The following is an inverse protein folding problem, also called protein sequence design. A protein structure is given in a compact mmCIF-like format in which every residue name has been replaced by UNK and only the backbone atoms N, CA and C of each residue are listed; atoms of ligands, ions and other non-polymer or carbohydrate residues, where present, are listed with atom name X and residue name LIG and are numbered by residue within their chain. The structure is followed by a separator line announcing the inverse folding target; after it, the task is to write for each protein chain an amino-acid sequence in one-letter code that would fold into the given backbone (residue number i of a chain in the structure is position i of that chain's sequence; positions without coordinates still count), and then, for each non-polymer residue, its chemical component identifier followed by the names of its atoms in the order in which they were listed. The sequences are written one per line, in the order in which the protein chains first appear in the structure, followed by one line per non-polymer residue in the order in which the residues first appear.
data_IF_259347884667
#
_entry.id   IF_259347884667
#
_cell.length_a   1.000
_cell.length_b   1.000
_cell.length_c   1.000
_cell.angle_alpha   90.00
_cell.angle_beta   90.00
_cell.angle_gamma   90.00
#
_symmetry.space_group_name_H-M   'P 1'
#
loop_
_entity.id
_entity.type
_entity.pdbx_description
1 polymer ?
#
# COMPACT_ATOMS: atom_id res chain seq x y z
N UNK A 1 49.27 -7.88 32.04
CA UNK A 1 48.32 -8.24 31.29
C UNK A 1 47.52 -9.54 31.90
N UNK A 2 46.26 -9.49 31.83
CA UNK A 2 44.65 -10.25 32.13
C UNK A 2 44.55 -11.30 30.84
N UNK A 3 44.94 -11.98 31.05
CA UNK A 3 44.32 -13.24 29.70
C UNK A 3 43.20 -13.30 30.11
N UNK A 4 41.97 -13.00 28.85
CA UNK A 4 40.86 -13.10 28.83
C UNK A 4 40.38 -14.77 28.86
N UNK A 5 39.79 -15.27 29.67
CA UNK A 5 39.46 -16.96 29.37
C UNK A 5 38.45 -17.34 28.60
N UNK A 6 37.73 -16.12 27.95
CA UNK A 6 36.27 -16.76 27.46
C UNK A 6 36.88 -16.49 25.85
N UNK A 7 36.38 -17.41 24.82
CA UNK A 7 36.89 -17.70 23.53
C UNK A 7 36.24 -16.49 22.67
N UNK A 8 35.39 -15.88 23.54
CA UNK A 8 35.09 -14.56 22.52
C UNK A 8 35.95 -13.00 22.68
N UNK A 9 36.75 -13.04 23.88
CA UNK A 9 38.08 -12.05 24.12
C UNK A 9 39.34 -12.19 22.46
N UNK A 10 39.35 -13.65 21.87
CA UNK A 10 39.75 -13.39 20.70
C UNK A 10 39.43 -12.72 19.22
N UNK A 11 38.25 -12.45 19.62
CA UNK A 11 37.30 -12.01 18.40
C UNK A 11 37.81 -10.10 18.08
N UNK A 12 37.95 -10.01 17.04
CA UNK A 12 38.65 -8.86 16.27
C UNK A 12 37.53 -7.44 16.68
N UNK A 13 36.37 -7.46 17.22
CA UNK A 13 35.50 -6.66 17.42
C UNK A 13 35.40 -6.48 18.89
N UNK A 14 35.92 -7.11 19.62
CA UNK A 14 35.73 -7.27 21.02
C UNK A 14 35.58 -6.45 22.12
N UNK A 15 36.82 -5.29 21.82
CA UNK A 15 36.79 -3.98 22.45
C UNK A 15 35.50 -3.12 22.52
N UNK A 16 34.59 -3.30 21.27
CA UNK A 16 33.61 -2.51 21.03
C UNK A 16 32.51 -2.84 21.83
N UNK A 17 32.46 -3.58 22.65
CA UNK A 17 31.37 -4.62 23.60
C UNK A 17 31.52 -3.42 24.86
N UNK A 18 32.63 -2.95 25.26
CA UNK A 18 32.78 -2.57 26.30
C UNK A 18 32.41 -1.08 26.26
N UNK A 19 32.60 -0.50 24.97
CA UNK A 19 31.66 1.12 24.99
C UNK A 19 30.56 1.48 25.15
N UNK A 20 30.81 1.86 26.18
CA UNK A 20 29.67 2.14 26.98
C UNK A 20 29.49 3.91 27.05
N UNK A 21 29.77 4.92 26.93
CA UNK A 21 30.23 6.54 27.27
C UNK A 21 28.62 6.81 27.95
N UNK A 22 27.42 6.68 27.55
CA UNK A 22 26.37 6.54 27.93
C UNK A 22 25.00 5.78 27.83
N UNK A 23 24.29 5.85 28.45
CA UNK A 23 23.41 4.86 28.91
C UNK A 23 21.89 5.60 28.08
N UNK A 24 21.50 4.94 26.82
CA UNK A 24 20.25 5.07 26.03
C UNK A 24 19.40 3.56 26.36
N UNK A 25 18.17 4.26 26.71
CA UNK A 25 17.19 3.07 26.76
C UNK A 25 16.49 3.04 24.83
N UNK A 26 16.91 2.47 24.46
CA UNK A 26 16.84 2.42 22.73
C UNK A 26 15.13 1.18 23.08
N UNK A 27 15.15 0.65 23.24
CA UNK A 27 13.57 0.05 23.78
C UNK A 27 12.43 0.55 23.46
N UNK A 28 12.11 1.71 24.33
CA UNK A 28 11.13 2.48 24.07
C UNK A 28 10.71 3.61 22.38
N UNK A 29 12.04 3.44 22.16
CA UNK A 29 12.44 4.16 20.83
C UNK A 29 11.83 3.39 19.66
N UNK A 30 12.19 1.76 19.93
CA UNK A 30 11.71 0.42 18.66
C UNK A 30 10.13 0.04 19.09
N UNK A 31 9.58 0.38 20.01
CA UNK A 31 8.38 -0.19 20.57
C UNK A 31 6.96 0.20 19.92
N UNK A 32 7.47 1.78 19.96
CA UNK A 32 6.18 3.08 19.92
C UNK A 32 6.91 3.96 18.62
N UNK A 33 8.02 4.03 18.23
CA UNK A 33 8.44 4.75 16.95
C UNK A 33 7.96 4.11 15.72
N UNK A 34 7.34 4.56 14.83
CA UNK A 34 7.38 4.13 13.43
C UNK A 34 5.91 3.26 13.46
N UNK A 35 5.33 2.79 14.58
CA UNK A 35 4.86 1.44 14.02
C UNK A 35 3.87 2.13 13.14
N UNK A 36 2.86 3.60 13.33
CA UNK A 36 1.75 3.77 12.83
C UNK A 36 1.98 4.29 11.22
N UNK A 37 3.14 4.37 10.99
CA UNK A 37 4.02 4.84 9.82
C UNK A 37 4.44 3.29 9.06
N UNK A 38 4.62 2.41 9.68
CA UNK A 38 4.18 0.87 9.09
C UNK A 38 3.38 0.45 8.69
N UNK A 39 2.43 0.54 9.88
CA UNK A 39 0.97 0.01 9.71
C UNK A 39 0.61 0.72 8.36
N UNK A 40 0.99 2.00 7.98
CA UNK A 40 0.27 2.90 7.14
C UNK A 40 1.21 2.64 5.72
N UNK A 41 2.19 2.48 5.35
CA UNK A 41 2.99 1.88 4.21
C UNK A 41 3.07 0.73 3.82
N UNK A 42 3.15 0.14 5.00
CA UNK A 42 3.20 -1.52 4.43
C UNK A 42 1.26 -2.40 4.25
N UNK A 43 0.58 -1.57 4.90
CA UNK A 43 -1.26 -2.22 4.80
C UNK A 43 -1.76 -1.85 3.41
N UNK A 44 -1.13 -1.10 2.85
CA UNK A 44 -1.56 -0.63 1.21
C UNK A 44 -1.55 -1.83 0.33
N UNK A 45 -0.45 -3.03 0.90
CA UNK A 45 -0.05 -3.97 -0.54
C UNK A 45 0.42 -3.63 -1.40
N UNK A 46 0.91 -2.37 -1.47
CA UNK A 46 1.94 -2.10 -2.60
C UNK A 46 3.37 -2.93 -2.69
N UNK A 47 3.60 -3.55 -4.01
CA UNK A 47 5.58 -4.07 -3.37
C UNK A 47 6.17 -2.76 -3.62
N UNK A 48 7.43 -2.74 -3.03
CA UNK A 48 8.56 -2.04 -3.21
C UNK A 48 9.96 -3.21 -3.59
N UNK A 49 10.64 -1.77 -4.58
CA UNK A 49 11.70 -2.67 -4.93
C UNK A 49 12.84 -2.75 -4.05
N UNK A 50 12.72 -1.88 -2.77
CA UNK A 50 13.67 -1.96 -2.09
C UNK A 50 13.83 -2.07 -0.73
N UNK A 51 12.32 -1.79 -0.29
CA UNK A 51 12.26 -1.83 1.49
C UNK A 51 11.17 -3.12 1.55
N UNK A 52 10.91 -3.80 1.02
CA UNK A 52 10.23 -5.48 1.38
C UNK A 52 10.72 -5.98 2.12
N UNK A 53 12.00 -6.35 2.19
CA UNK A 53 12.70 -7.41 3.18
C UNK A 53 13.67 -6.46 4.18
N UNK A 54 13.54 -5.46 4.26
CA UNK A 54 14.30 -4.30 4.86
C UNK A 54 13.70 -4.96 6.58
N UNK A 55 14.68 -4.79 7.41
CA UNK A 55 13.63 -4.99 9.27
C UNK A 55 13.58 -3.60 9.08
N UNK A 56 11.99 -3.66 9.76
CA UNK A 56 11.34 -2.50 9.94
C UNK A 56 11.06 -2.08 12.04
N UNK A 57 10.50 -1.10 11.93
CA UNK A 57 9.94 -1.12 13.37
C UNK A 57 8.50 -1.54 13.61
N UNK A 58 8.28 -1.82 14.98
CA UNK A 58 6.21 -2.32 15.01
C UNK A 58 6.73 -3.23 14.10
N UNK A 59 7.27 -4.47 14.60
CA UNK A 59 6.85 -5.76 14.24
C UNK A 59 5.85 -6.55 14.59
N UNK A 60 5.51 -5.62 15.59
CA UNK A 60 4.53 -6.23 16.52
C UNK A 60 2.88 -6.01 15.48
N UNK A 61 3.02 -5.04 15.23
CA UNK A 61 1.54 -5.12 13.97
C UNK A 61 1.57 -6.05 12.64
N UNK A 62 2.08 -6.51 12.39
CA UNK A 62 2.36 -7.85 11.76
C UNK A 62 1.43 -8.88 12.30
N UNK A 63 2.15 -8.91 13.50
CA UNK A 63 2.02 -10.27 14.65
C UNK A 63 0.11 -9.92 14.94
N UNK A 64 0.06 -9.00 15.11
CA UNK A 64 -1.17 -8.62 15.69
C UNK A 64 -2.57 -8.08 14.48
N UNK A 65 -1.84 -8.38 13.04
CA UNK A 65 -2.72 -8.62 12.05
C UNK A 65 -3.15 -6.52 11.48
N UNK A 66 -2.34 -5.41 12.61
CA UNK A 66 -3.02 -4.40 12.67
C UNK A 66 -2.70 -3.90 11.10
N UNK A 67 -2.46 -4.03 10.59
CA UNK A 67 -1.99 -3.53 9.19
C UNK A 67 -3.03 -4.24 8.23
N UNK A 68 -4.22 -5.21 7.92
CA UNK A 68 -5.05 -5.55 7.32
C UNK A 68 -6.80 -5.25 7.91
N UNK A 69 -6.23 -4.57 9.51
CA UNK A 69 -7.40 -4.45 9.68
C UNK A 69 -8.58 -2.62 8.88
N UNK A 70 -9.60 -2.97 9.26
CA UNK A 70 -10.45 -1.29 8.61
C UNK A 70 -9.85 -0.29 9.06
N UNK A 71 -10.29 1.15 8.51
CA UNK A 71 -9.90 2.38 9.19
C UNK A 71 -11.70 3.03 8.75
N UNK A 72 -11.84 3.26 10.22
CA UNK A 72 -13.34 4.29 10.55
C UNK A 72 -12.92 5.69 9.29
N UNK A 73 -14.24 5.98 9.01
CA UNK A 73 -13.98 7.36 8.38
C UNK A 73 -13.50 7.67 7.17
N UNK A 74 -14.02 6.55 6.49
CA UNK A 74 -14.22 6.70 4.88
C UNK A 74 -16.05 6.03 4.19
N UNK A 75 -16.25 6.50 2.93
CA UNK A 75 -17.69 6.54 3.04
C UNK A 75 -17.51 6.02 1.04
N UNK A 76 -17.78 4.34 1.17
CA UNK A 76 -17.65 4.18 -0.44
C UNK A 76 -19.33 4.28 -1.14
N UNK A 77 -19.40 4.60 -2.22
CA UNK A 77 -20.68 4.84 -2.63
C UNK A 77 -20.37 4.39 -3.90
N UNK A 78 -20.86 3.09 -4.04
CA UNK A 78 -21.42 2.61 -5.43
C UNK A 78 -22.20 3.61 -6.15
N UNK A 79 -21.82 4.17 -6.76
CA UNK A 79 -23.36 5.14 -7.46
C UNK A 79 -23.82 4.33 -8.92
N UNK A 80 -23.67 3.15 -9.54
CA UNK A 80 -24.07 2.38 -10.73
C UNK A 80 -24.75 1.43 -10.15
N UNK A 81 -24.46 0.85 -8.63
CA UNK A 81 -25.09 -0.23 -7.74
C UNK A 81 -26.13 0.29 -6.60
N UNK A 82 -26.31 1.69 -6.88
CA UNK A 82 -27.35 2.56 -5.54
C UNK A 82 -26.42 2.06 -4.10
N UNK A 83 -25.39 1.86 -3.84
CA UNK A 83 -25.12 1.07 -2.53
C UNK A 83 -24.49 1.95 -1.90
N UNK A 84 -24.45 2.10 -0.59
CA UNK A 84 -23.45 2.60 0.08
C UNK A 84 -22.91 2.06 1.21
N UNK A 85 -21.72 2.15 1.67
CA UNK A 85 -21.05 1.54 2.56
C UNK A 85 -19.78 2.38 3.28
N UNK A 86 -20.02 2.14 5.02
CA UNK A 86 -18.38 2.88 5.50
C UNK A 86 -17.71 2.31 5.83
N UNK A 87 -17.58 0.33 5.76
CA UNK A 87 -16.49 -0.43 6.03
C UNK A 87 -16.20 -0.75 4.71
N UNK A 88 -14.65 -0.28 4.83
CA UNK A 88 -14.06 -1.07 3.44
C UNK A 88 -12.38 -1.41 3.99
N UNK A 89 -12.06 -2.23 3.36
CA UNK A 89 -11.09 -3.31 3.27
C UNK A 89 -9.55 -2.25 3.65
N UNK A 90 -9.50 -2.71 4.60
CA UNK A 90 -8.38 -1.85 5.53
C UNK A 90 -7.11 -1.54 4.53
N UNK A 91 -7.13 -2.38 3.10
CA UNK A 91 -5.51 -1.84 2.31
C UNK A 91 -6.09 -1.14 2.06
N UNK A 92 -7.01 -0.97 1.27
CA UNK A 92 -7.59 0.22 0.52
C UNK A 92 -7.91 1.56 0.80
N UNK A 93 -8.63 1.66 2.20
CA UNK A 93 -8.45 3.39 3.04
C UNK A 93 -6.70 3.24 3.04
N UNK A 94 -6.08 2.98 3.69
CA UNK A 94 -4.58 2.79 3.66
C UNK A 94 -3.72 3.14 1.70
N UNK A 95 -4.13 2.75 0.99
CA UNK A 95 -4.08 2.58 -0.25
C UNK A 95 -4.82 4.57 -1.04
N UNK A 96 -5.56 4.55 -0.51
CA UNK A 96 -6.48 6.07 -0.58
C UNK A 96 -5.70 7.45 0.10
N UNK A 97 -4.79 6.86 1.07
CA UNK A 97 -4.40 7.98 2.08
C UNK A 97 -2.87 8.55 1.71
N UNK A 98 -2.72 6.96 0.86
CA UNK A 98 -0.80 7.36 0.35
C UNK A 98 -0.71 8.42 -0.94
N UNK A 99 -2.22 8.40 -1.39
CA UNK A 99 -2.24 8.65 -3.29
C UNK A 99 -2.02 10.20 -3.44
N UNK A 100 -2.12 10.93 -2.10
CA UNK A 100 -1.99 12.26 -2.26
C UNK A 100 -2.95 13.27 -3.24
N UNK A 101 -4.49 12.82 -3.08
CA UNK A 101 -5.30 12.89 -3.84
C UNK A 101 -5.46 14.66 -3.65
N UNK A 102 -6.16 15.66 -4.90
CA UNK A 102 -6.94 16.27 -4.53
C UNK A 102 -8.68 16.80 -4.19
N UNK A 103 -8.67 17.96 -3.73
CA UNK A 103 -10.05 17.71 -2.23
C UNK A 103 -11.37 17.15 -3.54
N UNK A 104 -11.14 17.38 -4.78
CA UNK A 104 -12.10 17.17 -5.63
C UNK A 104 -12.08 16.75 -7.63
N UNK A 105 -10.60 16.94 -7.94
CA UNK A 105 -10.47 16.60 -9.16
C UNK A 105 -9.84 15.10 -9.51
N UNK A 106 -9.87 14.52 -8.49
CA UNK A 106 -8.81 13.14 -8.80
C UNK A 106 -9.81 12.17 -9.24
N UNK A 107 -9.34 11.25 -10.08
CA UNK A 107 -10.02 10.19 -10.67
C UNK A 107 -9.01 8.75 -10.85
N UNK A 108 -9.29 7.81 -10.37
CA UNK A 108 -8.52 6.81 -10.89
C UNK A 108 -9.58 5.55 -11.36
N UNK A 109 -8.79 5.03 -12.23
CA UNK A 109 -9.46 3.69 -13.47
C UNK A 109 -8.86 2.46 -12.66
N UNK A 110 -9.59 1.62 -12.17
CA UNK A 110 -9.32 0.39 -12.07
C UNK A 110 -9.34 -0.43 -12.90
N UNK A 111 -7.84 -1.37 -13.27
CA UNK A 111 -8.21 -2.29 -14.15
C UNK A 111 -7.61 -3.95 -13.36
N UNK A 112 -8.49 -5.21 -13.97
CA UNK A 112 -7.82 -6.14 -13.33
C UNK A 112 -6.99 -6.72 -14.64
N UNK A 113 -5.69 -6.80 -14.59
CA UNK A 113 -4.43 -7.82 -15.15
C UNK A 113 -4.96 -9.30 -15.38
N UNK A 114 -5.69 -9.96 -16.57
CA UNK A 114 -5.69 -11.43 -16.74
C UNK A 114 -4.56 -11.58 -16.93
N UNK A 115 -4.47 -13.05 -16.28
CA UNK A 115 -3.35 -13.67 -16.54
C UNK A 115 -3.25 -14.60 -18.17
N UNK A 116 -4.42 -14.79 -18.29
CA UNK A 116 -5.03 -16.17 -19.64
C UNK A 116 -4.05 -14.93 -21.21
N UNK A 117 -4.37 -13.85 -21.23
CA UNK A 117 -3.93 -13.38 -22.28
C UNK A 117 -2.67 -13.54 -22.44
N UNK A 118 -2.15 -13.52 -21.52
CA UNK A 118 -0.36 -13.15 -21.49
C UNK A 118 0.31 -13.68 -22.81
N UNK A 119 0.51 -13.45 -23.81
CA UNK A 119 1.12 -14.41 -24.79
C UNK A 119 2.99 -14.42 -24.36
N UNK A 120 3.55 -15.98 -24.20
CA UNK A 120 3.84 -16.41 -23.51
C UNK A 120 5.38 -15.92 -24.24
N UNK A 121 5.86 -14.56 -24.36
CA UNK A 121 7.17 -14.34 -25.41
C UNK A 121 7.32 -13.14 -24.34
N UNK A 122 6.97 -11.56 -24.15
CA UNK A 122 7.19 -10.58 -23.73
C UNK A 122 7.07 -10.60 -22.14
N UNK A 123 7.98 -10.28 -21.81
CA UNK A 123 8.58 -9.72 -20.09
C UNK A 123 7.50 -10.83 -18.95
N UNK A 124 8.24 -12.26 -18.52
CA UNK A 124 8.38 -12.53 -17.46
C UNK A 124 8.98 -11.70 -16.69
N UNK A 125 9.89 -10.77 -16.41
CA UNK A 125 11.05 -10.00 -16.13
C UNK A 125 11.16 -9.11 -15.33
N UNK A 126 10.34 -8.05 -15.14
CA UNK A 126 10.20 -6.87 -13.94
C UNK A 126 9.73 -7.60 -12.45
N UNK A 127 8.66 -8.02 -12.48
CA UNK A 127 8.11 -8.26 -11.51
C UNK A 127 9.00 -9.29 -9.92
N UNK A 128 8.88 -10.32 -10.67
CA UNK A 128 10.45 -10.93 -10.04
C UNK A 128 11.94 -11.13 -9.76
N UNK A 129 11.90 -10.28 -11.01
CA UNK A 129 13.43 -9.31 -11.05
C UNK A 129 13.49 -8.02 -9.52
N UNK A 130 12.60 -7.50 -9.18
CA UNK A 130 12.22 -6.56 -8.69
C UNK A 130 12.30 -7.20 -6.96
N UNK A 131 11.91 -8.06 -7.19
CA UNK A 131 11.20 -8.99 -5.77
C UNK A 131 12.63 -9.65 -5.15
N UNK A 132 13.66 -9.95 -5.98
CA UNK A 132 14.54 -10.43 -5.93
C UNK A 132 15.77 -9.96 -5.39
N UNK A 133 15.54 -8.64 -6.03
CA UNK A 133 16.70 -7.27 -5.83
C UNK A 133 16.55 -6.89 -4.33
N UNK A 134 14.92 -7.08 -3.88
CA UNK A 134 14.66 -6.56 -2.42
C UNK A 134 15.35 -7.36 -1.40
N UNK A 135 15.25 -8.83 -1.86
CA UNK A 135 15.22 -10.14 -0.91
C UNK A 135 17.02 -10.06 -1.23
N UNK A 136 17.73 -9.69 -1.98
CA UNK A 136 19.22 -9.54 -1.64
C UNK A 136 19.51 -8.32 -1.30
N UNK A 137 18.57 -7.35 -1.07
CA UNK A 137 19.20 -6.03 -0.23
C UNK A 137 18.55 -6.46 1.12
N UNK A 138 17.58 -6.86 1.60
CA UNK A 138 17.35 -7.35 3.09
C UNK A 138 18.18 -8.41 3.51
N UNK A 139 18.86 -9.39 2.68
CA UNK A 139 19.41 -10.76 3.02
C UNK A 139 20.84 -9.56 3.21
N UNK A 140 21.63 -8.82 2.51
CA UNK A 140 23.06 -8.50 2.58
C UNK A 140 22.63 -7.29 4.12
N UNK A 141 21.67 -6.70 4.07
CA UNK A 141 21.26 -5.83 5.46
C UNK A 141 21.12 -6.39 6.86
N UNK A 142 20.74 -8.11 7.17
CA UNK A 142 20.78 -8.75 7.65
C UNK A 142 21.65 -9.93 8.31
N UNK A 143 22.23 -9.95 6.88
CA UNK A 143 23.86 -10.54 6.82
C UNK A 143 24.77 -9.86 7.60
N UNK A 144 24.95 -8.68 7.35
CA UNK A 144 25.88 -7.66 8.44
C UNK A 144 25.71 -7.53 9.55
N UNK A 145 24.42 -7.20 9.65
CA UNK A 145 24.29 -7.27 11.42
C UNK A 145 24.56 -8.38 12.23
N UNK A 146 24.36 -9.75 11.51
CA UNK A 146 24.58 -10.76 12.22
C UNK A 146 25.80 -10.86 12.50
N UNK A 147 26.69 -10.84 11.12
CA UNK A 147 28.09 -10.73 11.34
C UNK A 147 29.15 -9.49 12.24
N UNK A 148 27.84 -8.79 12.35
CA UNK A 148 28.68 -7.67 13.30
C UNK A 148 28.85 -8.18 14.55
N UNK A 149 27.45 -8.73 14.99
CA UNK A 149 26.99 -9.30 16.47
C UNK A 149 27.96 -10.47 16.54
N UNK A 150 28.39 -11.83 15.42
CA UNK A 150 29.39 -12.25 15.59
C UNK A 150 30.57 -12.20 16.02
N UNK A 151 31.18 -11.16 15.18
CA UNK A 151 32.72 -10.61 15.80
C UNK A 151 32.73 -10.25 17.08
N UNK A 152 31.12 -9.21 17.69
CA UNK A 152 31.84 -8.53 19.02
C UNK A 152 31.83 -9.71 19.94
N UNK A 153 31.15 -10.59 19.56
CA UNK A 153 30.79 -11.84 20.75
C UNK A 153 29.56 -11.18 21.41
N UNK A 154 28.53 -10.71 20.68
CA UNK A 154 27.69 -10.29 21.53
C UNK A 154 26.31 -11.32 21.31
N UNK A 155 26.36 -12.18 22.61
CA UNK A 155 25.23 -13.04 22.44
C UNK A 155 23.72 -12.68 22.19
N UNK A 156 23.78 -11.61 23.38
CA UNK A 156 22.52 -10.71 23.41
C UNK A 156 21.69 -10.14 21.82
N UNK A 157 23.02 -9.14 21.43
CA UNK A 157 22.82 -8.64 20.09
C UNK A 157 22.51 -9.81 18.93
N UNK A 158 23.15 -11.23 18.95
CA UNK A 158 22.85 -11.78 17.87
C UNK A 158 21.51 -12.41 18.00
N UNK A 159 20.90 -12.80 19.36
CA UNK A 159 19.07 -13.11 19.85
C UNK A 159 18.53 -11.62 18.97
N UNK A 160 19.00 -10.32 19.02
CA UNK A 160 18.06 -9.99 18.70
C UNK A 160 18.27 -9.85 17.03
N UNK A 161 19.40 -9.76 16.23
CA UNK A 161 19.62 -9.84 14.78
C UNK A 161 18.71 -11.06 14.28
N UNK A 162 18.79 -12.06 15.10
CA UNK A 162 18.02 -13.54 14.26
C UNK A 162 16.75 -12.99 14.43
N UNK A 163 16.13 -12.21 15.75
CA UNK A 163 14.61 -12.41 16.12
C UNK A 163 14.32 -10.94 14.90
N UNK A 164 15.31 -10.02 14.02
CA UNK A 164 14.81 -9.40 13.24
C UNK A 164 14.74 -10.40 11.90
N UNK A 165 14.98 -10.69 11.66
CA UNK A 165 15.28 -11.61 10.53
C UNK A 165 13.81 -12.54 10.48
N UNK A 166 13.66 -13.16 11.60
CA UNK A 166 12.30 -14.22 11.81
C UNK A 166 11.40 -13.06 11.71
N UNK A 167 11.54 -11.78 12.13
CA UNK A 167 10.23 -10.25 11.99
C UNK A 167 10.17 -10.24 10.46
N UNK A 168 11.26 -10.10 10.04
CA UNK A 168 11.26 -9.98 8.38
C UNK A 168 10.94 -11.11 7.70
N UNK A 169 11.17 -12.45 8.01
CA UNK A 169 10.47 -13.72 7.59
C UNK A 169 8.77 -13.76 7.54
N UNK A 170 7.93 -13.10 8.87
CA UNK A 170 6.95 -13.32 9.49
C UNK A 170 6.23 -11.90 8.65
N UNK A 171 6.88 -11.12 8.91
CA UNK A 171 5.51 -10.14 7.67
C UNK A 171 5.88 -10.23 6.32
N UNK A 172 6.61 -10.47 5.63
CA UNK A 172 6.85 -11.29 4.22
C UNK A 172 5.64 -12.08 4.21
N UNK A 173 6.21 -13.15 4.72
CA UNK A 173 4.87 -14.43 4.58
C UNK A 173 3.05 -13.52 4.47
N UNK A 174 3.20 -13.02 5.66
CA UNK A 174 2.09 -12.18 5.94
C UNK A 174 1.40 -11.49 5.10
N UNK A 175 1.99 -10.24 4.60
CA UNK A 175 1.97 -9.67 3.75
C UNK A 175 1.70 -10.29 2.23
N UNK A 176 2.45 -11.60 1.72
CA UNK A 176 2.49 -12.34 0.82
C UNK A 176 1.08 -13.11 0.31
N UNK A 177 0.54 -13.73 1.66
CA UNK A 177 -0.85 -14.39 1.79
C UNK A 177 -2.15 -13.40 1.79
N UNK A 178 -2.19 -12.14 2.22
CA UNK A 178 -3.14 -10.95 2.49
C UNK A 178 -2.91 -10.42 0.45
N UNK A 179 -1.97 -10.17 -0.17
CA UNK A 179 -1.67 -10.22 -1.50
C UNK A 179 -2.15 -11.44 -2.58
N UNK A 180 -1.97 -12.58 -1.96
CA UNK A 180 -2.33 -13.81 -2.76
C UNK A 180 -4.53 -14.13 -3.01
N UNK A 181 -4.42 -13.59 -1.49
CA UNK A 181 -6.02 -13.96 -1.01
C UNK A 181 -7.00 -12.43 -2.02
N UNK A 182 -5.57 -11.12 -1.95
CA UNK A 182 -6.51 -10.13 -2.53
C UNK A 182 -6.51 -10.78 -4.17
N UNK A 183 -5.86 -10.96 -5.00
CA UNK A 183 -5.31 -11.68 -6.53
C UNK A 183 -6.17 -12.59 -6.75
N UNK A 184 -6.42 -13.56 -5.43
CA UNK A 184 -7.88 -14.77 -5.98
C UNK A 184 -9.33 -13.84 -5.73
N UNK A 185 -9.18 -12.45 -5.00
CA UNK A 185 -11.05 -12.30 -4.75
C UNK A 185 -11.07 -11.42 -6.53
N UNK A 186 -9.70 -11.28 -7.11
CA UNK A 186 -9.76 -9.95 -8.17
C UNK A 186 -9.77 -10.68 -9.47
N UNK A 187 -9.41 -12.52 -9.16
CA UNK A 187 -9.25 -13.65 -9.90
C UNK A 187 -10.94 -14.14 -10.27
N UNK A 188 -11.50 -13.92 -9.19
CA UNK A 188 -13.42 -14.50 -9.01
C UNK A 188 -14.04 -13.72 -9.26
N UNK A 189 -13.93 -12.08 -8.83
CA UNK A 189 -14.57 -11.32 -10.01
C UNK A 189 -14.52 -11.03 -11.09
N UNK A 190 -13.46 -11.83 -11.75
CA UNK A 190 -13.41 -11.61 -13.46
C UNK A 190 -14.13 -12.31 -14.24
N UNK A 191 -14.19 -13.65 -12.98
CA UNK A 191 -14.73 -14.98 -13.92
C UNK A 191 -16.35 -14.65 -13.68
N UNK A 192 -16.94 -14.11 -12.77
CA UNK A 192 -18.07 -13.53 -12.63
C UNK A 192 -18.53 -12.72 -13.80
N UNK A 193 -17.81 -11.93 -14.25
CA UNK A 193 -18.23 -11.21 -14.97
C UNK A 193 -18.57 -11.22 -16.65
N UNK A 194 -19.32 -12.28 -17.03
CA UNK A 194 -19.12 -12.95 -18.16
C UNK A 194 -19.66 -11.52 -19.07
N UNK A 195 -18.93 -11.18 -19.97
CA UNK A 195 -18.73 -10.95 -21.29
C UNK A 195 -18.88 -9.75 -21.78
N UNK A 196 -19.42 -8.72 -20.45
CA UNK A 196 -19.67 -7.59 -20.61
C UNK A 196 -19.04 -6.49 -19.66
N UNK A 197 -17.39 -6.32 -19.76
CA UNK A 197 -17.12 -5.80 -18.60
C UNK A 197 -17.70 -4.05 -18.17
N UNK A 198 -18.83 -4.07 -17.28
CA UNK A 198 -19.52 -2.96 -16.75
C UNK A 198 -19.04 -2.53 -15.82
N UNK A 199 -18.69 -1.28 -16.12
CA UNK A 199 -17.62 -0.39 -15.15
C UNK A 199 -18.60 0.32 -14.46
N UNK A 200 -18.27 0.14 -12.78
CA UNK A 200 -18.94 0.74 -12.08
C UNK A 200 -18.57 2.24 -11.81
N UNK A 201 -19.01 3.12 -11.31
CA UNK A 201 -18.60 4.42 -10.84
C UNK A 201 -19.06 4.52 -9.70
N UNK A 202 -17.76 4.80 -8.69
CA UNK A 202 -17.82 4.90 -7.42
C UNK A 202 -17.51 6.63 -6.90
N UNK A 203 -18.05 6.67 -5.68
CA UNK A 203 -17.19 7.73 -4.90
C UNK A 203 -16.83 7.46 -3.62
N UNK A 204 -15.66 7.97 -3.36
CA UNK A 204 -15.20 7.49 -2.17
C UNK A 204 -14.75 8.92 -1.60
N UNK A 205 -15.28 8.82 -0.39
CA UNK A 205 -15.14 10.11 0.38
C UNK A 205 -13.84 9.54 1.70
N UNK A 206 -12.54 10.38 1.88
CA UNK A 206 -12.02 10.01 2.25
C UNK A 206 -12.46 10.58 4.23
N UNK A 207 -11.31 10.02 4.50
CA UNK A 207 -11.36 10.10 6.15
C UNK A 207 -10.91 11.92 6.47
N UNK A 208 -10.48 12.55 5.27
CA UNK A 208 -10.20 13.84 5.31
C UNK A 208 -10.68 14.63 4.67
N UNK A 209 -12.11 14.51 4.46
CA UNK A 209 -13.45 14.85 3.60
C UNK A 209 -12.97 15.27 2.61
N UNK A 210 -11.88 15.13 1.88
CA UNK A 210 -11.21 14.27 -0.24
C UNK A 210 -12.41 13.18 -0.95
N UNK A 211 -12.43 14.02 -1.67
CA UNK A 211 -13.53 12.83 -2.69
C UNK A 211 -12.61 12.75 -3.99
N UNK A 212 -12.37 11.43 -4.46
CA UNK A 212 -12.12 10.53 -4.95
C UNK A 212 -13.16 10.06 -5.94
N UNK A 213 -14.00 10.00 -7.23
CA UNK A 213 -14.19 9.56 -8.04
C UNK A 213 -13.28 8.06 -9.07
N UNK A 214 -13.77 6.70 -8.35
CA UNK A 214 -13.15 5.37 -9.07
C UNK A 214 -14.03 4.78 -10.07
N UNK A 215 -13.73 4.71 -11.55
CA UNK A 215 -13.99 3.62 -12.14
C UNK A 215 -13.47 2.22 -11.82
N UNK A 216 -14.56 1.16 -11.81
CA UNK A 216 -13.94 -0.11 -11.28
C UNK A 216 -14.93 -1.42 -12.07
N UNK A 217 -14.16 -2.64 -12.20
CA UNK A 217 -14.58 -3.13 -13.08
C UNK A 217 -15.80 -4.19 -11.76
N UNK A 218 -17.26 -4.26 -12.65
CA UNK A 218 -17.96 -5.37 -11.72
C UNK A 218 -17.84 -6.04 -10.89
N UNK A 219 -18.48 -6.45 -9.80
CA UNK A 219 -18.05 -7.14 -8.53
C UNK A 219 -16.47 -6.73 -7.66
N UNK A 220 -15.47 -6.37 -8.62
CA UNK A 220 -14.23 -5.97 -8.18
C UNK A 220 -14.58 -5.14 -6.84
N UNK A 221 -15.45 -4.14 -6.82
CA UNK A 221 -15.91 -3.08 -5.34
C UNK A 221 -16.39 -4.05 -4.27
N UNK A 222 -17.68 -5.40 -4.43
CA UNK A 222 -17.32 -5.81 -3.02
C UNK A 222 -16.31 -6.89 -2.54
N UNK A 223 -15.83 -7.79 -3.67
CA UNK A 223 -14.56 -8.76 -3.24
C UNK A 223 -13.65 -7.45 -2.57
N UNK A 224 -12.95 -6.77 -3.74
CA UNK A 224 -11.74 -6.18 -3.29
C UNK A 224 -11.57 -5.11 -2.03
N UNK A 225 -12.96 -4.48 -2.35
CA UNK A 225 -12.64 -3.31 -1.94
C UNK A 225 -13.56 -2.78 -0.60
N UNK A 226 -14.60 -3.27 -0.76
CA UNK A 226 -15.01 -3.60 0.49
C UNK A 226 -15.17 -5.01 1.74
N UNK A 227 -14.93 -6.17 0.96
CA UNK A 227 -14.49 -7.14 1.74
C UNK A 227 -13.11 -7.72 2.10
N UNK A 228 -12.78 -8.20 3.69
CA UNK A 228 -11.86 -8.27 3.92
C UNK A 228 -10.82 -9.58 3.03
N UNK A 229 -9.63 -9.81 2.69
CA UNK A 229 -9.37 -10.91 1.92
C UNK A 229 -9.56 -12.32 2.27
N UNK A 230 -10.03 -12.93 1.83
CA UNK A 230 -10.19 -14.44 2.52
C UNK A 230 -8.53 -15.04 1.86
N UNK A 231 -8.16 -15.48 2.89
CA UNK A 231 -6.96 -16.32 3.35
C UNK A 231 -7.24 -17.85 2.92
N UNK A 232 -6.71 -18.55 2.13
CA UNK A 232 -6.97 -19.87 2.23
C UNK A 232 -6.43 -20.63 3.34
N UNK A 233 -5.14 -20.25 4.09
CA UNK A 233 -4.80 -21.20 5.10
C UNK A 233 -4.59 -20.11 6.65
N UNK A 234 -6.26 -20.14 7.05
CA UNK A 234 -5.81 -19.70 8.55
C UNK A 234 -5.54 -20.04 9.24
N UNK A 235 -5.49 -21.02 9.60
CA UNK A 235 -4.36 -21.78 10.70
C UNK A 235 -2.74 -21.46 10.60
N UNK A 236 -2.27 -21.70 9.35
CA UNK A 236 -0.94 -21.43 8.99
C UNK A 236 -0.32 -20.39 9.31
N UNK A 237 -1.39 -18.94 8.70
CA UNK A 237 -1.37 -17.88 8.91
C UNK A 237 -1.38 -16.83 10.69
N UNK A 238 -2.30 -17.62 11.27
CA UNK A 238 -2.39 -17.54 12.65
C UNK A 238 -1.00 -18.25 13.45
N UNK A 239 -0.33 -19.16 12.89
CA UNK A 239 0.59 -19.42 13.76
C UNK A 239 1.86 -19.06 13.19
N UNK A 240 2.00 -18.49 12.40
CA UNK A 240 3.13 -17.66 11.31
C UNK A 240 3.13 -16.19 12.57
N UNK A 241 2.08 -15.57 13.08
CA UNK A 241 1.66 -14.89 13.52
C UNK A 241 1.80 -14.76 14.87
N UNK A 242 2.09 -15.90 15.60
CA UNK A 242 2.26 -16.20 17.46
C UNK A 242 3.85 -16.60 16.78
N UNK A 243 4.39 -17.00 16.28
CA UNK A 243 5.70 -17.05 15.99
C UNK A 243 6.26 -15.50 15.94
N UNK A 244 5.88 -14.46 15.16
CA UNK A 244 6.04 -13.33 15.02
C UNK A 244 5.62 -12.40 16.43
N UNK A 245 4.97 -12.54 17.08
CA UNK A 245 4.62 -12.66 18.31
C UNK A 245 6.13 -13.15 19.40
N UNK A 246 6.37 -14.29 19.96
CA UNK A 246 7.66 -14.96 20.04
C UNK A 246 9.02 -14.00 19.96
N UNK A 247 8.96 -14.21 18.65
CA UNK A 247 10.11 -13.50 18.08
C UNK A 247 10.42 -12.30 18.34
N UNK A 248 9.23 -11.21 18.17
CA UNK A 248 9.33 -9.73 18.96
C UNK A 248 9.36 -9.76 20.31
N UNK A 249 9.07 -10.43 21.03
CA UNK A 249 9.33 -10.46 22.59
C UNK A 249 10.70 -11.00 22.75
N UNK A 250 11.15 -11.83 22.43
CA UNK A 250 12.97 -12.16 22.08
C UNK A 250 13.62 -10.66 21.94
N UNK A 251 13.06 -10.51 20.58
CA UNK A 251 14.11 -8.92 19.88
C UNK A 251 13.89 -8.11 21.08
N UNK A 252 12.81 -7.59 21.51
CA UNK A 252 12.83 -6.21 22.91
C UNK A 252 13.43 -6.42 24.03
N UNK A 253 13.18 -7.92 24.59
CA UNK A 253 14.54 -8.29 25.15
C UNK A 253 16.06 -8.42 25.28
N UNK A 254 16.39 -8.93 24.45
CA UNK A 254 17.85 -9.36 23.52
C UNK A 254 18.40 -7.73 23.20
N UNK A 255 17.52 -6.98 22.92
CA UNK A 255 18.28 -5.48 22.49
C UNK A 255 18.58 -4.58 23.52
N UNK A 256 17.50 -4.64 24.71
CA UNK A 256 17.38 -4.13 25.73
C UNK A 256 18.95 -4.51 26.82
N UNK A 257 19.22 -5.83 26.49
CA UNK A 257 20.52 -6.00 27.09
C UNK A 257 21.44 -6.66 26.12
N UNK A 258 21.28 -5.59 24.93
CA UNK A 258 22.93 -5.92 24.15
C UNK A 258 23.71 -4.54 24.58
N UNK A 259 24.73 -4.76 23.49
CA UNK A 259 25.98 -3.92 24.24
C UNK A 259 25.58 -2.35 23.29
N UNK A 260 26.04 -1.40 23.88
CA UNK A 260 25.36 0.26 23.45
C UNK A 260 25.52 0.18 21.77
N UNK A 261 26.54 -0.50 21.27
CA UNK A 261 27.37 -0.35 19.93
C UNK A 261 26.41 -0.97 18.80
N UNK A 262 25.61 -2.16 19.53
CA UNK A 262 25.07 -2.69 18.98
C UNK A 262 23.66 -2.54 18.82
N UNK A 263 22.88 -1.85 20.15
CA UNK A 263 21.82 -1.21 20.13
C UNK A 263 21.93 0.19 18.86
N UNK A 264 22.75 0.79 18.88
CA UNK A 264 22.82 1.66 18.28
C UNK A 264 22.75 1.98 16.65
N UNK A 265 23.76 0.47 16.32
CA UNK A 265 23.54 0.04 14.51
C UNK A 265 22.01 -0.49 14.51
N UNK A 266 21.85 -1.31 15.37
CA UNK A 266 20.59 -2.09 14.76
C UNK A 266 19.11 -0.86 15.23
N UNK A 267 19.09 0.16 15.43
CA UNK A 267 18.00 0.83 15.87
C UNK A 267 18.39 2.11 14.55
N UNK A 268 19.28 2.22 14.21
CA UNK A 268 19.70 3.51 12.90
C UNK A 268 19.69 2.30 11.52
N UNK A 269 19.72 1.08 11.62
CA UNK A 269 19.46 0.60 10.76
C UNK A 269 17.65 0.54 10.76
N UNK A 270 17.22 0.24 11.46
CA UNK A 270 15.93 -0.22 11.47
C UNK A 270 14.96 1.30 11.35
N UNK A 271 15.44 2.27 11.48
CA UNK A 271 14.83 3.65 11.36
C UNK A 271 15.22 4.15 10.06
N UNK A 272 16.08 4.05 9.14
CA UNK A 272 16.52 4.49 8.03
C UNK A 272 15.75 3.01 7.36
N UNK A 273 15.57 2.26 7.32
CA UNK A 273 14.28 1.01 6.67
C UNK A 273 13.23 1.70 6.95
N UNK A 274 12.64 2.03 8.00
CA UNK A 274 11.21 2.25 7.95
C UNK A 274 10.99 3.57 7.68
N UNK A 275 11.83 4.69 7.51
CA UNK A 275 12.04 6.12 7.19
C UNK A 275 11.69 5.82 4.94
N UNK A 276 12.53 4.85 4.85
CA UNK A 276 12.59 4.44 3.57
C UNK A 276 11.71 3.83 2.84
N UNK A 277 11.03 3.61 3.64
CA UNK A 277 9.48 2.84 3.79
C UNK A 277 8.31 3.44 3.66
N UNK A 278 8.61 4.18 4.51
CA UNK A 278 7.58 5.75 4.65
C UNK A 278 7.46 6.62 3.12
N UNK A 279 8.43 6.90 2.99
CA UNK A 279 8.48 7.92 1.70
C UNK A 279 8.66 7.21 0.58
N UNK A 280 8.05 5.72 0.62
CA UNK A 280 7.86 5.01 -0.37
C UNK A 280 8.57 4.94 -1.48
N UNK A 281 9.99 4.27 -1.37
CA UNK A 281 11.08 4.69 -1.85
C UNK A 281 11.13 3.27 -2.99
N UNK A 282 11.02 3.85 -4.06
CA UNK A 282 10.85 2.33 -4.86
C UNK A 282 9.56 1.14 -4.99
N UNK A 283 8.20 2.13 -4.36
CA UNK A 283 6.87 1.55 -4.56
C UNK A 283 6.49 2.15 -5.89
N UNK A 284 5.89 1.03 -6.42
CA UNK A 284 4.83 1.18 -7.69
C UNK A 284 3.36 0.75 -7.51
N UNK A 285 3.04 2.57 -7.21
CA UNK A 285 1.88 2.78 -6.37
C UNK A 285 0.59 2.27 -7.41
N UNK A 286 0.63 2.30 -9.04
CA UNK A 286 -0.56 1.96 -9.82
C UNK A 286 -0.34 0.19 -9.60
N UNK A 287 0.03 -0.49 -9.24
CA UNK A 287 0.28 -2.19 -8.99
C UNK A 287 -0.29 -2.39 -7.23
N UNK A 288 -1.53 -3.18 -6.98
CA UNK A 288 -1.78 -3.39 -5.45
C UNK A 288 -1.82 -5.02 -6.17
N UNK A 289 -0.99 -5.68 -4.70
CA UNK A 289 -0.82 -6.79 -5.07
C UNK A 289 -0.23 -7.53 -6.18
N UNK A 290 -0.05 -8.11 -7.51
CA UNK A 290 0.09 -8.42 -8.69
C UNK A 290 -0.95 -8.23 -10.00
N UNK A 291 -2.44 -8.45 -9.63
CA UNK A 291 -3.45 -8.27 -10.47
C UNK A 291 -4.03 -6.97 -10.59
N UNK A 292 -4.54 -5.99 -9.25
CA UNK A 292 -4.79 -4.71 -9.51
C UNK A 292 -4.22 -3.48 -10.12
N UNK A 293 -4.50 -3.07 -11.07
CA UNK A 293 -3.93 -1.60 -11.61
C UNK A 293 -4.38 -0.61 -11.17
N UNK A 294 -4.56 0.51 -10.71
CA UNK A 294 -4.93 1.89 -10.36
C UNK A 294 -4.07 2.88 -11.33
N UNK A 295 -5.24 3.35 -12.61
CA UNK A 295 -4.12 4.18 -12.92
C UNK A 295 -5.05 5.79 -12.34
N UNK A 296 -4.25 7.04 -12.23
CA UNK A 296 -4.51 8.05 -11.85
C UNK A 296 -4.71 8.60 -12.91
N UNK A 297 -5.28 9.56 -12.41
CA UNK A 297 -5.79 11.38 -13.54
C UNK A 297 -6.24 12.02 -12.95
N UNK A 298 -6.73 13.47 -13.52
CA UNK A 298 -7.80 14.14 -13.57
C UNK A 298 -9.04 14.43 -14.38
N UNK A 299 -9.57 15.25 -13.65
CA UNK A 299 -11.19 15.55 -14.99
C UNK A 299 -10.36 16.51 -15.66
N UNK A 300 -9.23 17.54 -15.53
CA UNK A 300 -8.76 18.62 -16.16
C UNK A 300 -8.70 19.68 -15.01
N UNK A 301 -7.86 20.47 -15.34
CA UNK A 301 -7.32 22.17 -14.95
C UNK A 301 -8.35 22.53 -13.87
N UNK A 302 -9.46 23.02 -14.35
CA UNK A 302 -10.23 23.81 -14.37
C UNK A 302 -11.68 23.30 -13.44
N UNK A 303 -11.80 22.27 -12.98
CA UNK A 303 -12.73 21.41 -12.36
C UNK A 303 -12.22 21.36 -10.76
N UNK A 304 -12.17 22.08 -9.87
CA UNK A 304 -12.43 22.24 -8.54
C UNK A 304 -13.60 22.44 -7.59
N UNK A 305 -14.88 22.46 -8.42
CA UNK A 305 -16.18 22.20 -7.34
C UNK A 305 -16.44 21.03 -7.30
N UNK A 306 -17.35 19.92 -6.53
CA UNK A 306 -17.68 19.04 -6.51
C UNK A 306 -18.98 18.75 -7.66
N UNK A 307 -19.30 19.90 -8.18
CA UNK A 307 -20.09 19.87 -9.41
C UNK A 307 -19.93 19.75 -10.35
N UNK A 308 -19.16 20.23 -10.27
CA UNK A 308 -18.36 19.81 -12.05
C UNK A 308 -18.01 18.82 -12.01
N UNK A 309 -17.30 18.13 -11.23
CA UNK A 309 -16.50 16.57 -10.98
C UNK A 309 -18.02 16.08 -11.28
N UNK A 310 -19.51 15.98 -10.66
CA UNK A 310 -20.68 15.50 -10.57
C UNK A 310 -21.02 15.46 -12.10
N UNK A 311 -20.48 16.40 -12.99
CA UNK A 311 -21.17 16.32 -14.29
C UNK A 311 -20.22 15.97 -14.95
N UNK A 312 -18.72 16.04 -14.73
CA UNK A 312 -17.98 14.86 -15.17
C UNK A 312 -18.20 13.58 -15.40
N UNK A 313 -19.19 12.72 -14.09
CA UNK A 313 -19.57 11.43 -14.20
C UNK A 313 -20.52 11.17 -14.92
N UNK A 314 -21.34 11.74 -15.97
CA UNK A 314 -22.26 11.42 -16.80
C UNK A 314 -23.20 10.95 -16.05
N UNK A 315 -23.93 11.00 -14.64
CA UNK A 315 -24.85 10.09 -14.11
C UNK A 315 -26.13 10.33 -14.73
N UNK A 316 -26.08 8.81 -14.50
CA UNK A 316 -27.93 8.45 -15.01
C UNK A 316 -28.93 8.81 -14.42
N UNK A 317 -30.25 8.92 -14.71
CA UNK A 317 -31.21 9.01 -13.86
C UNK A 317 -31.17 8.90 -12.21
N UNK A 318 -31.21 7.26 -12.58
CA UNK A 318 -30.98 6.43 -11.16
C UNK A 318 -29.86 6.72 -10.27
N UNK A 319 -28.38 6.85 -10.62
CA UNK A 319 -27.95 7.46 -10.18
C UNK A 319 -27.92 9.32 -9.63
N UNK A 320 -28.51 9.58 -10.45
CA UNK A 320 -28.29 11.40 -9.32
C UNK A 320 -30.04 10.85 -8.32
N UNK A 321 -30.55 10.18 -8.56
CA UNK A 321 -31.81 10.08 -7.25
C UNK A 321 -30.63 9.36 -6.38
N UNK A 322 -29.80 8.15 -6.26
CA UNK A 322 -29.02 7.61 -5.44
C UNK A 322 -28.30 9.25 -4.94
N UNK A 323 -27.66 9.64 -5.86
CA UNK A 323 -26.85 10.67 -4.84
C UNK A 323 -27.56 12.11 -3.99
N UNK A 324 -29.15 12.33 -4.39
CA UNK A 324 -29.84 12.93 -3.65
C UNK A 324 -30.05 12.08 -2.44
N UNK A 325 -30.43 10.81 -2.07
CA UNK A 325 -30.40 10.02 -1.32
C UNK A 325 -29.71 10.15 -0.22
N UNK A 326 -28.62 10.00 -0.85
CA UNK A 326 -27.39 10.50 -0.24
C UNK A 326 -27.11 11.09 0.83
N UNK A 327 -27.61 12.86 0.26
CA UNK A 327 -27.22 14.12 0.39
C UNK A 327 -26.10 14.37 -0.37
N UNK A 328 -25.74 13.77 -1.16
CA UNK A 328 -25.01 14.59 -1.84
C UNK A 328 -24.56 15.26 -3.14
N UNK A 329 -25.74 15.45 -3.48
CA UNK A 329 -26.94 16.62 -4.33
C UNK A 329 -27.83 17.49 -3.12
N UNK A 330 -28.02 18.63 -3.57
CA UNK A 330 -28.51 19.63 -3.27
C UNK A 330 -30.01 19.07 -3.50
N UNK A 331 -30.92 19.03 -2.43
CA UNK A 331 -32.38 18.55 -2.39
C UNK A 331 -32.86 19.90 -3.27
N UNK A 332 -33.76 19.57 -4.55
CA UNK A 332 -34.37 20.12 -5.27
C UNK A 332 -35.78 21.14 -4.95
N UNK A 333 -35.61 21.71 -3.30
CA UNK A 333 -36.75 22.24 -2.68
C UNK A 333 -36.32 23.78 -2.40
N UNK A 334 -35.40 24.19 -2.56
CA UNK A 334 -34.85 25.56 -2.07
C UNK A 334 -34.72 26.62 -3.07
N UNK A 335 -34.78 27.72 -3.89
CA UNK A 335 -34.29 28.44 -4.77
C UNK A 335 -33.12 28.74 -4.71
N UNK A 336 -31.65 28.45 -3.88
CA UNK A 336 -30.41 28.18 -4.03
C UNK A 336 -29.94 26.51 -4.75
N UNK A 337 -30.84 25.50 -4.08
CA UNK A 337 -30.18 23.89 -5.02
C UNK A 337 -31.31 24.43 -6.26
N UNK A 338 -32.50 25.40 -7.18
CA UNK A 338 -32.58 25.38 -8.51
C UNK A 338 -31.84 25.75 -9.04
N UNK A 339 -30.47 26.81 -8.84
CA UNK A 339 -29.44 27.69 -9.65
C UNK A 339 -28.81 26.99 -9.53
N UNK A 340 -27.80 25.81 -8.75
CA UNK A 340 -27.07 24.77 -8.55
C UNK A 340 -27.23 23.85 -10.01
N UNK A 341 -28.75 23.24 -9.42
CA UNK A 341 -29.55 22.44 -10.57
C UNK A 341 -29.25 22.66 -11.90
N UNK A 342 -29.79 24.03 -12.39
CA UNK A 342 -29.75 24.87 -13.44
C UNK A 342 -28.10 24.60 -13.87
N UNK A 343 -26.98 25.24 -13.22
CA UNK A 343 -25.18 25.20 -13.51
C UNK A 343 -25.09 24.17 -14.26
N UNK A 344 -25.31 23.06 -12.74
CA UNK A 344 -25.17 21.93 -13.15
C UNK A 344 -25.51 20.75 -14.49
N UNK A 345 -26.82 21.18 -14.92
CA UNK A 345 -27.34 20.63 -16.03
C UNK A 345 -26.31 21.14 -17.16
N UNK A 346 -26.26 22.29 -17.25
CA UNK A 346 -25.23 23.19 -18.81
C UNK A 346 -24.17 22.60 -18.36
N UNK A 347 -23.24 22.24 -17.64
CA UNK A 347 -21.99 21.42 -17.23
C UNK A 347 -21.71 20.35 -17.87
N UNK A 348 -22.89 19.62 -17.66
CA UNK A 348 -23.45 18.43 -18.00
C UNK A 348 -23.51 18.01 -19.21
N UNK A 349 -24.17 19.38 -19.98
CA UNK A 349 -24.45 18.78 -21.45
C UNK A 349 -23.08 19.04 -22.49
N UNK A 350 -22.89 20.58 -21.62
CA UNK A 350 -20.84 21.17 -22.14
C UNK A 350 -20.30 19.84 -22.60
N UNK A 351 -20.07 18.97 -21.05
CA UNK A 351 -19.22 18.13 -21.19
C UNK A 351 -19.50 16.86 -22.22
N UNK A 352 -20.84 16.33 -22.45
CA UNK A 352 -21.45 15.53 -23.22
C UNK A 352 -20.91 15.84 -24.51
N UNK A 353 -20.88 17.30 -25.18
CA UNK A 353 -20.84 17.85 -26.34
C UNK A 353 -19.45 17.73 -26.67
N UNK A 354 -18.39 18.20 -25.95
CA UNK A 354 -16.98 17.73 -26.10
C UNK A 354 -16.51 16.55 -26.15
N UNK A 355 -16.78 15.74 -25.20
CA UNK A 355 -16.63 14.34 -25.37
C UNK A 355 -17.04 13.55 -26.77
N UNK A 356 -18.14 14.13 -27.44
CA UNK A 356 -18.55 13.30 -28.66
C UNK A 356 -18.25 14.09 -29.79
N UNK A 357 -17.69 15.51 -29.81
CA UNK A 357 -16.47 16.40 -30.93
C UNK A 357 -15.64 15.54 -30.51
N UNK A 358 -14.80 15.17 -29.64
CA UNK A 358 -13.72 14.73 -29.47
C UNK A 358 -13.39 13.16 -30.50
N UNK A 359 -15.08 12.09 -30.50
CA UNK A 359 -14.57 11.41 -31.21
C UNK A 359 -15.20 11.57 -33.19
N UNK A 360 -15.35 13.22 -33.25
CA UNK A 360 -15.24 13.24 -34.47
C UNK A 360 -13.64 13.43 -35.10
N UNK A 361 -12.98 13.71 -34.87
CA UNK A 361 -11.40 13.55 -35.84
C UNK A 361 -11.00 11.75 -36.55
N UNK A 362 -10.82 11.81 -37.51
CA UNK A 362 -11.22 10.63 -37.96
C UNK A 362 -9.80 9.82 -37.91
N UNK A 363 -9.84 8.69 -36.94
CA UNK A 363 -9.00 7.63 -37.17
C UNK A 363 -7.74 7.45 -38.58
N UNK A 364 -6.96 7.55 -38.65
CA UNK A 364 -6.01 7.91 -39.78
C UNK A 364 -4.53 8.04 -39.05
N UNK A 365 -4.18 6.52 -38.41
CA UNK A 365 -2.66 6.61 -37.94
C UNK A 365 -2.14 5.63 -37.08
N UNK A 366 -1.94 4.00 -38.09
CA UNK A 366 -1.08 3.48 -37.37
C UNK A 366 -0.37 3.30 -35.91
N UNK A 367 -1.21 1.82 -35.07
CA UNK A 367 0.05 2.03 -34.19
C UNK A 367 1.39 2.24 -34.48
N UNK A 368 1.58 2.79 -34.74
CA UNK A 368 3.71 3.02 -34.30
C UNK A 368 4.33 3.11 -32.90
N UNK A 369 5.03 2.19 -32.21
CA UNK A 369 5.60 1.84 -31.35
C UNK A 369 6.72 3.05 -31.26
N UNK A 370 6.73 4.18 -30.60
CA UNK A 370 6.99 4.96 -30.14
C UNK A 370 7.74 4.61 -29.15
N UNK A 371 8.90 4.77 -29.19
CA UNK A 371 10.14 4.78 -27.53
C UNK A 371 10.46 5.91 -27.02
N UNK A 372 9.77 5.59 -25.50
CA UNK A 372 9.85 6.41 -24.42
C UNK A 372 11.55 6.60 -24.06
N UNK A 373 12.22 7.68 -24.91
CA UNK A 373 13.43 8.32 -24.32
C UNK A 373 13.71 8.10 -22.80
N UNK A 374 14.88 7.10 -22.39
CA UNK A 374 15.89 7.26 -21.14
C UNK A 374 16.20 8.60 -21.76
N UNK A 375 16.11 9.72 -20.86
CA UNK A 375 17.17 10.30 -20.24
C UNK A 375 17.02 11.85 -19.25
N UNK A 376 17.54 12.01 -18.09
CA UNK A 376 17.27 13.36 -17.58
C UNK A 376 16.49 13.13 -16.60
N UNK A 377 17.28 12.59 -15.27
CA UNK A 377 17.13 12.74 -13.82
C UNK A 377 18.39 12.58 -12.90
N UNK A 378 20.05 13.09 -13.32
CA UNK A 378 20.83 12.82 -12.50
C UNK A 378 20.83 14.64 -11.92
N UNK A 379 20.09 14.87 -10.82
CA UNK A 379 20.69 15.24 -9.28
C UNK A 379 20.24 15.14 -8.07
#
# INVERSE_FOLDING_TARGET
MAYCATPTCTLPLHHVLNWSPFRIDALGIITMIGAEQVNSAIGRLVRSRYTEYLPLLGAFVFASDQFADAKSGFALYNLTAGIMTTDIAGWFSRWCMSQGFERSSSRVVWTVNDRSRRKKGCLRGPQTADGVLASIIGTVVNATLLAITILQGDWWGFANAVSMVLSVAVRAYVVQQNRNALDAAAEKALHETNSEAKIEKILVILSDARMVTMYVPANVVYRCFVSKPDLKHKRLYYNIRMVGWAGFAVQVVSLGMSGLATQLVTVSIMVMATIATHFHIGCQEEIVATRLCAAKGEFGPNRTRRKDVYAALELEGHEEESMLAWNLMPHKTTPSATSWWTSYMKDKEEYKKRRSGENTVPQHGSIHSGALKKDECMV
#
